data_IF_863583549251
#
_entry.id   IF_863583549251
#
_cell.length_a   1.000
_cell.length_b   1.000
_cell.length_c   1.000
_cell.angle_alpha   90.00
_cell.angle_beta   90.00
_cell.angle_gamma   90.00
#
_symmetry.space_group_name_H-M   'P 1'
#
loop_
_entity.id
_entity.type
_entity.pdbx_description
1 polymer ?
#
# COMPACT_ATOMS: atom_id res chain seq x y z
N UNK A 1 13.90 -26.29 57.24
CA UNK A 1 12.14 -27.14 57.53
C UNK A 1 11.33 -26.20 56.86
N UNK A 2 11.04 -27.41 55.40
CA UNK A 2 9.51 -26.87 54.95
C UNK A 2 8.60 -27.57 55.19
N UNK A 3 7.28 -27.61 55.54
CA UNK A 3 6.30 -27.83 55.74
C UNK A 3 5.95 -29.17 54.53
N UNK A 4 5.59 -29.76 54.28
CA UNK A 4 4.82 -30.94 53.35
C UNK A 4 3.84 -31.16 53.41
N UNK A 5 2.88 -30.20 52.40
CA UNK A 5 1.47 -29.85 52.48
C UNK A 5 1.01 -31.45 51.54
N UNK A 6 0.35 -32.74 52.05
CA UNK A 6 -0.17 -33.72 51.77
C UNK A 6 -1.69 -33.79 51.17
N UNK A 7 -1.88 -33.68 50.53
CA UNK A 7 -2.93 -33.94 49.41
C UNK A 7 -3.64 -35.35 49.09
N UNK A 8 -5.03 -35.23 49.81
CA UNK A 8 -6.05 -36.42 50.16
C UNK A 8 -6.26 -37.05 48.38
N UNK A 9 -5.89 -38.36 48.62
CA UNK A 9 -6.30 -38.71 47.00
C UNK A 9 -7.63 -39.06 46.79
N UNK A 10 -8.80 -38.50 47.41
CA UNK A 10 -9.73 -38.97 47.07
C UNK A 10 -10.47 -37.12 45.91
N UNK A 11 -9.53 -36.22 45.70
CA UNK A 11 -9.93 -35.07 44.33
C UNK A 11 -9.33 -35.51 43.61
N UNK A 12 -8.54 -36.61 43.00
CA UNK A 12 -8.11 -36.81 41.59
C UNK A 12 -8.73 -37.69 40.58
N UNK A 13 -10.02 -37.92 41.63
CA UNK A 13 -11.09 -38.69 40.60
C UNK A 13 -12.32 -37.91 39.98
N UNK A 14 -12.31 -37.18 39.86
CA UNK A 14 -13.07 -35.97 39.30
C UNK A 14 -12.79 -35.12 37.85
N UNK A 15 -12.06 -35.52 37.89
CA UNK A 15 -11.07 -34.45 36.81
C UNK A 15 -11.17 -35.64 34.91
N UNK A 16 -11.63 -37.14 35.40
CA UNK A 16 -11.38 -37.45 34.12
C UNK A 16 -12.89 -37.66 33.66
N UNK A 17 -13.76 -36.36 32.97
CA UNK A 17 -14.92 -36.80 32.37
C UNK A 17 -15.80 -35.39 31.23
N UNK A 18 -14.67 -34.83 31.42
CA UNK A 18 -14.55 -33.31 30.59
C UNK A 18 -13.58 -33.48 29.28
N UNK A 19 -13.69 -34.50 28.62
CA UNK A 19 -13.09 -34.52 27.77
C UNK A 19 -13.61 -35.48 26.17
N UNK A 20 -14.55 -34.33 25.73
CA UNK A 20 -15.27 -35.24 24.71
C UNK A 20 -16.17 -33.73 24.52
N UNK A 21 -15.66 -33.16 22.85
CA UNK A 21 -16.10 -32.41 22.11
C UNK A 21 -16.11 -30.63 22.62
N UNK A 22 -14.95 -30.56 22.20
CA UNK A 22 -14.52 -28.99 21.87
C UNK A 22 -14.44 -29.80 20.38
N UNK A 23 -16.06 -29.62 19.72
CA UNK A 23 -15.42 -29.75 18.34
C UNK A 23 -15.10 -28.35 17.62
N UNK A 24 -14.07 -28.20 17.10
CA UNK A 24 -13.65 -27.38 17.05
C UNK A 24 -14.23 -26.71 15.55
N UNK A 25 -15.39 -25.23 16.17
CA UNK A 25 -15.65 -24.71 15.53
C UNK A 25 -14.75 -23.61 14.87
N UNK A 26 -14.17 -24.42 13.63
CA UNK A 26 -12.84 -23.33 12.39
C UNK A 26 -14.18 -22.83 12.66
N UNK A 27 -13.28 -21.38 12.92
CA UNK A 27 -14.32 -19.91 12.55
C UNK A 27 -13.69 -20.02 11.04
N UNK A 28 -15.04 -19.83 10.22
CA UNK A 28 -14.90 -20.22 9.16
C UNK A 28 -13.92 -18.99 8.75
N UNK A 29 -12.55 -18.96 8.63
CA UNK A 29 -11.63 -18.90 7.98
C UNK A 29 -12.10 -18.85 6.50
N UNK A 30 -12.20 -17.93 5.94
CA UNK A 30 -12.40 -18.02 4.30
C UNK A 30 -11.56 -18.62 3.41
N UNK A 31 -11.77 -19.72 2.89
CA UNK A 31 -11.40 -20.26 2.48
C UNK A 31 -10.36 -19.71 1.06
N UNK A 32 -9.12 -19.71 0.84
CA UNK A 32 -8.63 -19.16 -0.33
C UNK A 32 -9.07 -20.12 -1.26
N UNK A 33 -9.44 -19.28 -2.29
CA UNK A 33 -10.18 -19.78 -3.73
C UNK A 33 -8.73 -20.29 -4.13
N UNK A 34 -8.76 -21.88 -4.41
CA UNK A 34 -8.41 -22.80 -4.49
C UNK A 34 -7.58 -21.62 -6.43
N UNK A 35 -6.47 -21.85 -6.51
CA UNK A 35 -5.96 -20.82 -7.49
C UNK A 35 -5.99 -21.35 -9.18
N UNK A 36 -7.52 -21.13 -9.49
CA UNK A 36 -7.82 -21.92 -11.02
C UNK A 36 -6.62 -21.45 -11.72
N UNK A 37 -6.14 -22.69 -11.79
CA UNK A 37 -5.12 -22.56 -13.14
C UNK A 37 -5.67 -22.17 -14.78
N UNK A 38 -7.24 -22.71 -14.63
CA UNK A 38 -7.80 -22.97 -15.93
C UNK A 38 -7.75 -21.19 -16.45
N UNK A 39 -7.68 -21.02 -17.79
CA UNK A 39 -7.71 -19.62 -18.43
C UNK A 39 -9.00 -18.86 -18.45
N UNK A 40 -9.28 -17.58 -17.98
CA UNK A 40 -10.47 -17.02 -17.92
C UNK A 40 -10.91 -16.06 -19.10
N UNK A 41 -12.46 -16.61 -20.12
CA UNK A 41 -11.99 -15.08 -21.12
C UNK A 41 -13.59 -14.53 -20.52
N UNK A 42 -13.01 -13.26 -20.43
CA UNK A 42 -13.86 -12.10 -19.97
C UNK A 42 -14.33 -11.36 -21.79
N UNK A 43 -15.63 -11.57 -21.96
CA UNK A 43 -16.45 -11.51 -23.02
C UNK A 43 -17.24 -9.96 -23.15
N UNK A 44 -17.23 -9.49 -24.53
CA UNK A 44 -17.91 -8.25 -25.07
C UNK A 44 -17.92 -7.24 -23.77
N UNK A 45 -16.82 -6.62 -23.28
CA UNK A 45 -16.77 -5.86 -22.09
C UNK A 45 -16.27 -4.52 -22.76
N UNK A 46 -16.94 -3.41 -22.41
CA UNK A 46 -16.00 -2.19 -22.59
C UNK A 46 -14.39 -2.09 -21.72
N UNK A 47 -13.76 -1.97 -22.46
CA UNK A 47 -12.18 -2.49 -22.09
C UNK A 47 -11.31 -0.91 -22.15
N UNK A 48 -11.27 -0.20 -20.91
CA UNK A 48 -10.48 0.32 -20.40
C UNK A 48 -8.72 0.47 -20.37
N UNK A 49 -8.31 0.82 -21.33
CA UNK A 49 -7.02 0.24 -21.51
C UNK A 49 -6.03 1.09 -20.25
N UNK A 50 -6.54 2.24 -20.21
CA UNK A 50 -5.79 3.58 -19.50
C UNK A 50 -4.73 4.38 -20.53
N UNK A 51 -4.55 3.25 -20.99
CA UNK A 51 -2.72 3.90 -22.00
C UNK A 51 -3.04 3.92 -23.66
N UNK A 52 -4.04 3.23 -23.94
CA UNK A 52 -4.75 3.02 -25.90
C UNK A 52 -6.59 3.34 -25.49
N UNK A 53 -6.70 3.85 -24.43
CA UNK A 53 -7.78 4.49 -24.76
C UNK A 53 -9.41 3.29 -24.34
N UNK A 54 -10.60 3.63 -24.79
CA UNK A 54 -11.45 2.68 -24.83
C UNK A 54 -11.80 1.98 -25.57
N UNK A 55 -11.88 0.29 -25.64
CA UNK A 55 -12.24 -0.64 -26.04
C UNK A 55 -13.86 -1.36 -26.41
N UNK A 56 -14.51 -0.69 -26.86
CA UNK A 56 -15.55 -1.59 -27.02
C UNK A 56 -16.08 -2.64 -27.35
N UNK A 57 -16.95 -3.64 -26.96
CA UNK A 57 -16.86 -5.21 -27.09
C UNK A 57 -15.90 -5.96 -27.63
N UNK A 58 -15.18 -6.25 -26.78
CA UNK A 58 -14.17 -6.97 -26.64
C UNK A 58 -13.71 -7.53 -25.45
N UNK A 59 -12.98 -8.44 -26.02
CA UNK A 59 -13.01 -9.78 -25.13
C UNK A 59 -11.64 -9.73 -24.58
N UNK A 60 -11.17 -10.16 -23.70
CA UNK A 60 -9.80 -10.50 -22.90
C UNK A 60 -9.66 -11.80 -22.20
N UNK A 61 -8.48 -12.45 -23.16
CA UNK A 61 -8.26 -13.47 -21.89
C UNK A 61 -7.01 -13.52 -21.03
N UNK A 62 -7.70 -13.95 -19.72
CA UNK A 62 -6.14 -14.10 -18.99
C UNK A 62 -5.79 -15.45 -18.45
N UNK A 63 -4.65 -15.44 -18.39
CA UNK A 63 -3.86 -17.13 -19.08
C UNK A 63 -2.76 -17.43 -18.16
N UNK A 64 -2.02 -18.12 -17.58
CA UNK A 64 -1.00 -18.05 -16.35
C UNK A 64 -0.42 -16.67 -15.90
N UNK A 65 -1.36 -16.18 -15.11
CA UNK A 65 -1.27 -14.74 -14.21
C UNK A 65 -0.81 -13.91 -15.28
N UNK A 66 -1.56 -13.51 -16.45
CA UNK A 66 -1.50 -12.25 -17.68
C UNK A 66 -1.97 -12.33 -18.31
N UNK A 67 -2.69 -11.51 -19.02
CA UNK A 67 -3.42 -10.85 -20.04
C UNK A 67 -2.82 -11.54 -21.55
N UNK A 68 -3.18 -12.41 -21.88
CA UNK A 68 -2.81 -13.01 -22.78
C UNK A 68 -3.18 -12.73 -24.54
N UNK A 69 -4.52 -12.10 -24.57
CA UNK A 69 -4.93 -11.75 -25.65
C UNK A 69 -6.36 -10.86 -25.06
N UNK A 70 -6.24 -9.44 -26.02
CA UNK A 70 -7.20 -8.28 -26.25
C UNK A 70 -7.75 -8.42 -27.66
N UNK A 71 -9.27 -8.90 -27.72
CA UNK A 71 -9.72 -8.80 -29.52
C UNK A 71 -10.87 -9.30 -29.12
N UNK A 72 -11.70 -8.88 -30.88
CA UNK A 72 -13.33 -9.48 -30.77
C UNK A 72 -13.44 -10.90 -30.59
N UNK A 73 -14.16 -11.63 -30.35
CA UNK A 73 -14.27 -13.12 -30.61
C UNK A 73 -13.63 -14.21 -30.58
N UNK A 74 -12.81 -13.88 -29.20
CA UNK A 74 -11.41 -14.32 -28.87
C UNK A 74 -12.25 -16.35 -28.82
N UNK A 75 -11.32 -17.21 -29.03
CA UNK A 75 -11.78 -18.52 -28.65
C UNK A 75 -11.33 -18.79 -27.57
N UNK A 76 -12.48 -19.61 -26.66
CA UNK A 76 -12.12 -19.85 -25.28
C UNK A 76 -11.22 -21.23 -25.55
N UNK A 77 -9.91 -21.15 -24.63
CA UNK A 77 -9.41 -22.53 -24.37
C UNK A 77 -9.34 -23.43 -24.03
N UNK A 78 -9.48 -24.50 -24.15
CA UNK A 78 -10.32 -25.61 -23.60
C UNK A 78 -10.28 -25.70 -22.16
N UNK A 79 -11.37 -25.81 -21.05
CA UNK A 79 -10.90 -25.42 -19.42
C UNK A 79 -11.40 -24.01 -19.22
N UNK A 80 -11.21 -23.12 -20.56
CA UNK A 80 -11.79 -21.73 -19.73
C UNK A 80 -12.81 -21.14 -19.09
N UNK A 81 -12.64 -20.66 -18.34
CA UNK A 81 -13.96 -20.34 -17.38
C UNK A 81 -14.46 -19.52 -18.78
N UNK A 82 -15.28 -18.92 -19.13
CA UNK A 82 -16.08 -17.78 -19.83
C UNK A 82 -17.00 -16.78 -18.93
N UNK A 83 -16.63 -16.04 -18.69
CA UNK A 83 -17.53 -14.64 -18.54
C UNK A 83 -17.70 -13.61 -18.91
N UNK A 84 -19.69 -13.95 -19.24
CA UNK A 84 -20.29 -12.38 -19.99
C UNK A 84 -19.89 -11.53 -19.43
N UNK A 85 -19.82 -10.49 -19.78
CA UNK A 85 -19.59 -8.90 -19.61
C UNK A 85 -20.17 -7.99 -20.42
N UNK A 86 -20.83 -8.24 -20.63
CA UNK A 86 -21.95 -7.43 -21.99
C UNK A 86 -22.70 -5.84 -21.03
N UNK A 87 -22.34 -4.68 -21.32
CA UNK A 87 -23.13 -3.98 -20.49
C UNK A 87 -21.73 -3.82 -19.37
N UNK A 88 -21.04 -4.34 -19.23
CA UNK A 88 -20.07 -4.00 -18.08
C UNK A 88 -18.40 -3.41 -18.54
N UNK A 89 -17.92 -2.67 -17.60
CA UNK A 89 -16.45 -2.20 -17.77
C UNK A 89 -15.28 -3.05 -17.37
N UNK A 90 -14.46 -3.25 -17.84
CA UNK A 90 -13.28 -3.90 -17.11
C UNK A 90 -11.92 -2.65 -17.50
N UNK A 91 -10.96 -2.71 -15.98
CA UNK A 91 -10.16 -1.66 -16.15
C UNK A 91 -8.93 -2.58 -15.05
N UNK A 92 -7.75 -2.12 -15.03
CA UNK A 92 -6.87 -2.69 -14.78
C UNK A 92 -7.39 -2.11 -13.15
N UNK A 93 -6.34 -3.10 -12.45
CA UNK A 93 -6.65 -3.10 -11.18
C UNK A 93 -6.21 -1.22 -10.60
N UNK A 94 -7.24 -1.30 -8.97
CA UNK A 94 -6.51 0.40 -8.82
C UNK A 94 -5.42 0.10 -8.03
N UNK A 95 -4.32 0.96 -8.02
CA UNK A 95 -2.59 0.87 -7.48
C UNK A 95 -3.24 1.91 -6.10
N UNK A 96 -2.71 2.23 -5.39
CA UNK A 96 -3.12 2.76 -3.82
C UNK A 96 -1.34 2.94 -3.60
N UNK A 97 -1.08 4.42 -4.05
CA UNK A 97 0.61 4.55 -3.91
C UNK A 97 0.94 4.85 -2.15
N UNK A 98 -0.13 5.08 -1.36
CA UNK A 98 -0.05 5.23 -0.30
C UNK A 98 -1.13 4.23 0.94
N UNK A 99 -0.64 3.39 1.72
CA UNK A 99 -1.61 2.73 2.29
C UNK A 99 -0.42 2.44 3.53
N UNK A 100 -1.71 1.98 4.77
CA UNK A 100 -1.12 1.57 6.23
C UNK A 100 -1.91 0.17 6.42
N UNK A 101 -2.39 -0.63 5.83
CA UNK A 101 -3.21 -1.61 5.87
C UNK A 101 -2.71 -2.91 5.79
N UNK A 102 -2.66 -3.74 6.85
CA UNK A 102 -1.88 -4.85 7.20
C UNK A 102 -0.44 -4.47 7.81
N UNK A 103 -1.08 -3.57 8.92
CA UNK A 103 -0.20 -3.18 9.76
C UNK A 103 -0.41 -2.34 11.03
N UNK A 104 -0.43 -2.83 12.35
CA UNK A 104 -0.85 -2.08 13.27
C UNK A 104 -0.41 -1.18 13.95
N UNK A 105 0.94 -1.20 13.72
CA UNK A 105 1.79 -0.07 14.76
C UNK A 105 2.12 0.41 13.58
N UNK A 106 2.01 1.60 12.62
CA UNK A 106 2.56 2.33 11.60
C UNK A 106 3.92 3.19 11.79
N UNK A 107 4.23 3.32 13.01
CA UNK A 107 5.45 4.19 13.36
C UNK A 107 6.54 3.65 14.23
N UNK A 108 8.07 3.45 13.79
CA UNK A 108 8.96 3.33 14.94
C UNK A 108 9.74 4.81 14.82
N UNK A 109 8.60 5.40 16.45
CA UNK A 109 8.68 6.57 16.39
C UNK A 109 10.24 7.24 17.29
N UNK A 110 11.18 6.39 17.95
CA UNK A 110 11.54 6.69 18.84
C UNK A 110 13.08 7.46 18.27
N UNK A 111 13.41 7.11 17.39
CA UNK A 111 14.46 8.38 16.75
C UNK A 111 14.20 9.04 15.67
N UNK A 112 14.82 9.66 14.74
CA UNK A 112 14.96 10.74 13.90
C UNK A 112 14.85 9.86 12.37
N UNK A 113 15.79 9.09 12.82
CA UNK A 113 16.00 8.13 11.32
C UNK A 113 16.29 6.25 12.08
N UNK A 114 15.13 5.83 11.23
CA UNK A 114 14.98 4.77 11.86
C UNK A 114 14.77 3.93 10.32
N UNK A 115 15.83 3.80 9.50
CA UNK A 115 15.66 3.52 7.89
C UNK A 115 16.21 1.76 8.30
N UNK A 116 16.86 1.28 9.21
CA UNK A 116 16.92 -0.29 9.55
C UNK A 116 15.09 -1.10 9.56
N UNK A 117 14.55 -0.35 9.92
CA UNK A 117 12.95 -0.85 10.34
C UNK A 117 12.18 -1.31 8.86
N UNK A 118 11.52 -2.49 8.68
CA UNK A 118 11.23 -3.00 7.61
C UNK A 118 9.63 -2.93 7.87
N UNK A 119 8.39 -3.02 7.29
CA UNK A 119 7.37 -2.62 6.97
C UNK A 119 7.00 -4.03 6.81
N UNK A 120 7.43 -5.13 5.88
CA UNK A 120 7.74 -6.00 5.69
C UNK A 120 7.51 -7.25 6.49
N UNK A 121 8.34 -6.96 7.63
CA UNK A 121 8.31 -8.13 8.64
C UNK A 121 7.09 -7.71 10.07
N UNK A 122 5.96 -7.18 9.62
CA UNK A 122 4.99 -6.99 10.36
C UNK A 122 3.78 -6.90 9.50
N UNK A 123 3.69 -7.56 8.49
CA UNK A 123 2.68 -7.56 7.82
C UNK A 123 1.75 -8.55 8.29
N UNK A 124 0.12 -8.13 8.85
CA UNK A 124 -0.78 -9.17 8.70
C UNK A 124 -1.48 -9.26 7.52
N UNK A 125 -1.54 -10.59 7.21
CA UNK A 125 -2.26 -11.40 5.80
C UNK A 125 -4.23 -11.16 5.89
N UNK A 126 -3.73 -11.17 7.78
CA UNK A 126 -5.63 -11.42 7.95
C UNK A 126 -6.21 -10.46 8.48
N UNK A 127 -5.33 -8.63 8.09
CA UNK A 127 -6.02 -7.59 7.91
C UNK A 127 -7.77 -7.60 6.86
N UNK A 128 -8.32 -7.84 7.85
CA UNK A 128 -9.89 -7.62 6.93
C UNK A 128 -10.23 -6.82 5.69
N UNK A 129 -9.48 -5.33 6.04
CA UNK A 129 -9.22 -4.47 4.90
C UNK A 129 -8.79 -4.58 3.69
N UNK A 130 -7.63 -5.48 3.72
CA UNK A 130 -7.60 -6.27 2.47
C UNK A 130 -8.74 -6.51 1.68
N UNK A 131 -10.04 -7.69 2.15
CA UNK A 131 -10.96 -7.85 1.32
C UNK A 131 -12.15 -6.89 1.23
N UNK A 132 -11.79 -5.42 2.35
CA UNK A 132 -12.71 -4.82 1.84
C UNK A 132 -12.19 -3.50 0.80
N UNK A 133 -10.70 -3.84 0.70
CA UNK A 133 -10.32 -2.84 -0.79
C UNK A 133 -10.14 -3.43 -1.97
N UNK A 134 -10.24 -5.01 -1.76
CA UNK A 134 -10.26 -5.74 -3.78
C UNK A 134 -12.18 -5.31 -3.81
N UNK A 135 -12.75 -5.50 -2.50
CA UNK A 135 -14.04 -5.01 -3.32
C UNK A 135 -14.87 -3.28 -3.47
N UNK A 136 -13.62 -3.01 -3.35
CA UNK A 136 -13.19 -1.52 -4.17
C UNK A 136 -12.69 -1.77 -5.47
N UNK A 137 -11.92 -3.13 -6.21
CA UNK A 137 -10.97 -2.64 -6.69
C UNK A 137 -9.80 -2.64 -6.79
N UNK A 138 -9.21 -2.86 -5.99
CA UNK A 138 -7.77 -2.23 -5.35
C UNK A 138 -7.03 -3.59 -5.45
N UNK A 139 -6.47 -3.54 -6.05
CA UNK A 139 -5.03 -4.61 -6.15
C UNK A 139 -3.72 -4.67 -5.77
N UNK A 140 -3.55 -3.63 -5.58
CA UNK A 140 -2.01 -3.62 -5.21
C UNK A 140 -1.82 -2.20 -4.71
N UNK A 141 -0.97 -2.29 -3.11
CA UNK A 141 -1.15 -0.87 -2.26
C UNK A 141 0.82 -1.08 -2.22
N UNK A 142 0.80 0.35 -1.75
CA UNK A 142 2.55 0.26 -1.23
C UNK A 142 1.99 0.75 0.36
N UNK A 143 1.95 -0.39 1.56
CA UNK A 143 2.04 -0.31 2.45
C UNK A 143 4.01 0.35 3.22
N UNK A 144 3.74 2.17 3.90
CA UNK A 144 4.47 2.63 3.89
C UNK A 144 4.61 2.90 5.58
N UNK A 145 5.72 2.84 6.04
CA UNK A 145 5.91 3.45 7.39
C UNK A 145 5.62 4.85 7.69
N UNK A 146 4.80 4.92 8.71
CA UNK A 146 4.12 6.38 8.93
C UNK A 146 4.98 7.47 9.26
N UNK A 147 4.21 8.78 9.33
CA UNK A 147 5.08 10.17 8.80
C UNK A 147 5.92 10.47 10.65
N UNK A 148 6.03 9.51 11.62
CA UNK A 148 6.68 10.47 12.31
C UNK A 148 8.02 10.86 12.78
N UNK A 149 8.91 10.08 11.89
CA UNK A 149 10.42 10.57 12.16
C UNK A 149 10.71 10.92 10.39
N UNK A 150 12.08 11.94 10.29
CA UNK A 150 12.89 12.66 9.30
C UNK A 150 12.56 11.47 8.23
N UNK A 151 13.39 10.69 8.91
CA UNK A 151 13.72 9.19 7.84
C UNK A 151 13.20 7.79 8.67
N UNK A 152 11.92 7.39 8.28
CA UNK A 152 11.60 6.36 8.67
C UNK A 152 11.86 5.24 8.14
N UNK A 153 10.77 3.97 8.50
CA UNK A 153 11.75 2.25 7.79
C UNK A 153 10.99 2.28 6.22
N UNK A 154 11.44 0.91 6.04
CA UNK A 154 11.36 0.60 4.78
C UNK A 154 9.72 0.03 4.21
N UNK A 155 9.18 0.43 3.24
CA UNK A 155 7.84 -0.05 2.84
C UNK A 155 8.06 -1.19 2.32
N UNK A 156 6.57 -1.76 2.02
CA UNK A 156 6.52 -3.04 1.18
C UNK A 156 5.41 -2.60 -0.01
N UNK A 157 5.50 -2.91 -0.94
CA UNK A 157 4.43 -3.38 -1.92
C UNK A 157 3.92 -4.54 -1.97
N UNK A 158 2.43 -4.49 -2.31
CA UNK A 158 1.69 -5.43 -2.13
C UNK A 158 0.54 -6.22 -2.75
N UNK A 159 0.82 -7.42 -3.47
CA UNK A 159 -0.52 -7.63 -3.90
C UNK A 159 -1.70 -8.16 -3.13
N UNK A 160 -2.92 -7.34 -3.37
CA UNK A 160 -4.10 -7.74 -2.22
C UNK A 160 -4.50 -9.52 -2.88
N UNK A 161 -3.26 -9.89 -1.96
CA UNK A 161 -4.10 -11.74 -2.60
C UNK A 161 -4.61 -12.21 -1.02
N UNK A 162 -5.76 -12.13 -0.43
CA UNK A 162 -6.54 -12.34 0.40
C UNK A 162 -6.69 -13.93 0.92
N UNK A 163 -6.70 -14.22 1.96
CA UNK A 163 -6.43 -15.79 2.18
C UNK A 163 -4.88 -16.41 1.67
N UNK A 164 -3.59 -15.45 1.01
CA UNK A 164 -2.07 -16.44 1.32
C UNK A 164 -1.52 -15.52 2.13
N UNK A 165 -0.38 -15.80 2.36
CA UNK A 165 0.94 -15.61 3.35
C UNK A 165 1.21 -14.17 2.91
N UNK A 166 1.64 -13.35 3.97
CA UNK A 166 2.29 -12.07 3.68
C UNK A 166 3.45 -12.06 2.52
N UNK A 167 4.21 -13.01 2.58
CA UNK A 167 5.62 -13.02 1.57
C UNK A 167 5.08 -13.57 0.36
N UNK A 168 3.94 -14.13 0.26
CA UNK A 168 3.25 -14.50 -1.08
C UNK A 168 2.28 -13.38 -1.95
N UNK A 169 1.64 -12.46 -0.98
CA UNK A 169 1.73 -10.83 -1.37
C UNK A 169 2.38 -9.58 -1.59
N UNK A 170 3.68 -10.08 -1.53
CA UNK A 170 4.46 -9.29 -1.95
C UNK A 170 4.60 -9.59 -2.99
N UNK A 171 4.95 -7.53 -3.40
CA UNK A 171 4.92 -7.48 -5.35
C UNK A 171 6.19 -8.29 -6.01
N UNK A 172 6.53 -8.82 -6.36
CA UNK A 172 7.71 -9.57 -7.04
C UNK A 172 8.92 -8.69 -7.15
N UNK A 173 9.90 -8.43 -7.48
CA UNK A 173 11.23 -7.69 -7.75
C UNK A 173 10.16 -5.82 -7.87
N UNK A 174 9.30 -5.68 -6.97
CA UNK A 174 9.50 -4.57 -6.75
C UNK A 174 10.55 -3.61 -6.78
N UNK A 175 10.67 -2.81 -6.92
CA UNK A 175 11.69 -1.80 -6.45
C UNK A 175 11.77 -0.88 -4.41
N UNK A 176 12.78 -1.74 -3.80
CA UNK A 176 12.61 -1.13 -2.82
C UNK A 176 12.23 0.05 -2.34
N UNK A 177 11.86 0.45 -1.31
CA UNK A 177 11.41 1.99 -0.85
C UNK A 177 11.60 2.29 0.64
N UNK A 178 11.95 3.33 0.92
CA UNK A 178 11.61 4.14 2.09
C UNK A 178 11.05 5.05 2.15
N UNK A 179 10.06 5.15 3.53
CA UNK A 179 9.29 6.44 4.08
C UNK A 179 10.26 7.52 4.77
N UNK A 180 9.89 8.51 4.50
CA UNK A 180 10.72 9.94 4.99
C UNK A 180 9.06 10.75 4.81
N UNK A 181 9.75 12.02 5.83
CA UNK A 181 8.35 12.32 6.64
C UNK A 181 8.88 14.15 7.04
N UNK A 182 7.98 14.83 6.77
CA UNK A 182 8.60 16.46 7.00
C UNK A 182 7.30 16.83 7.76
N UNK A 183 7.45 18.09 8.03
CA UNK A 183 6.39 18.94 8.97
C UNK A 183 5.93 18.50 10.50
N UNK A 184 5.02 19.36 10.78
CA UNK A 184 4.36 18.84 11.90
C UNK A 184 3.77 17.77 12.74
N UNK A 185 4.27 16.01 11.65
CA UNK A 185 4.02 15.41 11.90
C UNK A 185 5.68 14.78 12.49
N UNK A 186 6.51 15.10 12.15
CA UNK A 186 7.77 14.87 12.83
C UNK A 186 8.31 15.81 13.46
N UNK A 187 7.71 17.06 13.71
CA UNK A 187 8.45 17.97 15.05
C UNK A 187 7.30 17.76 16.17
N UNK A 188 6.02 17.06 15.87
CA UNK A 188 5.56 16.22 17.06
C UNK A 188 4.50 17.82 18.19
N UNK A 189 4.42 18.92 17.33
CA UNK A 189 4.15 20.15 18.48
C UNK A 189 3.06 19.63 19.18
N UNK A 190 2.36 19.25 19.48
CA UNK A 190 1.20 18.69 20.12
C UNK A 190 1.39 17.87 20.68
N UNK A 191 2.37 17.17 20.93
CA UNK A 191 2.86 15.70 22.05
C UNK A 191 4.46 17.00 22.93
N UNK A 192 4.61 17.57 21.98
CA UNK A 192 6.12 18.40 23.09
C UNK A 192 5.65 18.57 23.65
N UNK A 193 4.74 19.25 24.27
CA UNK A 193 3.90 20.25 25.56
C UNK A 193 3.29 18.53 26.72
N UNK A 194 3.13 18.24 26.39
CA UNK A 194 2.84 16.54 27.06
C UNK A 194 4.09 15.81 27.40
N UNK A 195 5.15 15.60 26.77
CA UNK A 195 6.69 15.34 26.52
C UNK A 195 7.06 16.42 27.82
N UNK A 196 7.09 17.56 27.64
CA UNK A 196 8.00 18.47 28.26
C UNK A 196 6.96 18.39 29.74
N UNK A 197 5.78 18.43 30.03
CA UNK A 197 5.40 18.01 30.98
C UNK A 197 5.48 17.00 31.96
N UNK A 198 5.83 15.57 31.29
CA UNK A 198 6.53 14.61 31.48
C UNK A 198 7.70 14.72 31.66
N UNK A 199 8.35 15.27 32.04
CA UNK A 199 9.83 15.72 32.37
C UNK A 199 10.61 14.96 31.52
N UNK A 200 10.38 14.33 30.29
CA UNK A 200 10.92 13.49 29.05
C UNK A 200 11.77 14.08 28.17
N UNK A 201 12.89 13.85 27.96
CA UNK A 201 13.72 14.67 26.65
C UNK A 201 13.19 14.94 25.18
N UNK A 202 12.81 15.62 24.61
CA UNK A 202 12.46 16.26 23.55
C UNK A 202 13.30 15.38 22.80
N UNK A 203 12.60 14.21 21.79
CA UNK A 203 13.39 14.18 20.56
C UNK A 203 13.38 14.73 19.65
N UNK A 204 14.67 15.30 19.11
CA UNK A 204 15.40 16.01 17.74
C UNK A 204 14.83 15.11 16.31
N UNK A 205 14.42 16.14 15.56
CA UNK A 205 14.12 17.84 15.30
C UNK A 205 12.86 17.79 16.03
N UNK A 206 12.79 19.10 16.83
CA UNK A 206 11.34 19.73 17.22
C UNK A 206 10.92 21.00 16.28
N UNK A 207 11.82 21.49 15.32
CA UNK A 207 11.42 22.25 14.03
C UNK A 207 11.65 21.94 12.96
N UNK A 208 10.91 22.47 11.76
CA UNK A 208 11.93 22.35 10.37
C UNK A 208 12.79 22.92 10.13
N UNK A 209 13.57 23.46 10.62
CA UNK A 209 15.21 23.81 10.83
C UNK A 209 15.90 22.52 10.91
N UNK A 210 15.69 21.96 12.05
CA UNK A 210 16.23 20.60 12.88
C UNK A 210 15.97 19.42 12.04
N UNK A 211 15.05 19.58 10.60
CA UNK A 211 14.46 18.70 10.43
C UNK A 211 15.46 18.43 8.63
N UNK A 212 15.84 19.30 8.22
CA UNK A 212 16.97 19.71 7.06
C UNK A 212 17.91 19.08 7.43
N UNK A 213 18.57 19.21 8.99
CA UNK A 213 20.02 19.27 9.43
C UNK A 213 20.11 17.21 10.09
N UNK A 214 19.10 16.72 9.95
CA UNK A 214 18.65 15.60 10.47
C UNK A 214 18.63 14.95 9.11
N UNK A 215 18.47 15.31 7.88
CA UNK A 215 18.61 14.42 6.60
C UNK A 215 20.03 15.18 5.76
N UNK A 216 20.94 15.86 5.80
CA UNK A 216 22.32 16.36 6.11
C UNK A 216 23.24 15.46 6.62
N UNK A 217 22.85 15.45 8.06
CA UNK A 217 23.86 14.36 8.79
C UNK A 217 23.64 13.10 8.15
N UNK A 218 22.37 12.18 8.15
CA UNK A 218 22.01 10.87 7.54
C UNK A 218 22.63 10.78 6.14
N UNK A 219 23.01 11.54 5.50
CA UNK A 219 23.21 11.26 3.88
C UNK A 219 24.55 11.63 4.01
N UNK A 220 25.25 13.08 5.35
CA UNK A 220 26.85 12.64 5.03
C UNK A 220 27.63 11.44 5.27
N UNK A 221 26.63 10.87 6.92
CA UNK A 221 27.33 9.51 7.06
C UNK A 221 26.97 8.24 6.12
N UNK A 222 25.85 8.57 5.34
CA UNK A 222 25.77 7.53 4.59
C UNK A 222 27.02 7.57 3.66
N UNK A 223 27.00 8.70 2.84
CA UNK A 223 28.07 9.05 2.00
C UNK A 223 29.57 8.18 2.44
N UNK A 224 29.76 9.18 3.57
CA UNK A 224 31.02 8.34 4.10
C UNK A 224 30.99 6.89 4.58
N UNK A 225 30.13 6.48 5.06
CA UNK A 225 29.97 4.88 4.95
C UNK A 225 30.39 3.95 3.71
N UNK A 226 29.60 4.85 2.56
CA UNK A 226 29.76 4.38 1.33
C UNK A 226 31.29 4.22 0.79
N UNK A 227 31.99 5.30 1.17
CA UNK A 227 33.38 5.63 1.27
C UNK A 227 34.49 4.40 1.40
N UNK A 228 33.95 4.47 2.54
CA UNK A 228 34.16 3.25 3.16
C UNK A 228 34.32 1.70 2.79
N UNK A 229 33.17 1.62 2.41
CA UNK A 229 33.04 0.33 1.69
C UNK A 229 33.44 0.02 0.31
N UNK A 230 33.63 1.24 -0.73
CA UNK A 230 33.99 1.39 -1.83
C UNK A 230 35.74 1.19 -1.53
N UNK A 231 36.41 1.83 -1.02
CA UNK A 231 37.84 1.53 -0.85
C UNK A 231 38.25 0.22 -0.46
N UNK A 232 37.69 -0.34 0.47
CA UNK A 232 37.74 -1.96 0.87
C UNK A 232 37.56 -2.90 0.09
N UNK A 233 36.34 -2.62 -0.99
CA UNK A 233 36.08 -3.35 -1.88
C UNK A 233 37.13 -3.24 -3.25
N UNK A 234 37.58 -1.66 -3.40
CA UNK A 234 38.82 -1.75 -4.59
C UNK A 234 40.16 -2.76 -3.94
N UNK A 235 40.26 -2.35 -2.90
CA UNK A 235 41.52 -3.00 -2.15
C UNK A 235 41.65 -4.74 -2.09
N UNK A 236 40.67 -4.94 -1.86
CA UNK A 236 40.33 -6.60 -2.02
C UNK A 236 40.45 -6.98 -3.49
N UNK A 237 39.97 -6.07 -4.15
CA UNK A 237 40.20 -6.71 -5.66
C UNK A 237 41.61 -6.60 -6.59
N UNK A 238 42.55 -5.51 -5.78
CA UNK A 238 43.47 -5.75 -6.23
C UNK A 238 44.09 -6.50 -5.48
N UNK A 239 43.76 -7.70 -4.78
CA UNK A 239 44.63 -8.80 -3.88
C UNK A 239 45.08 -8.50 -2.71
N UNK A 240 44.64 -6.88 -2.29
CA UNK A 240 45.44 -6.35 -0.98
C UNK A 240 44.83 -7.53 0.41
N UNK A 241 45.83 -8.02 1.55
CA UNK A 241 45.85 -9.74 2.67
C UNK A 241 45.78 -8.40 3.86
N UNK A 242 45.20 -9.34 4.34
CA UNK A 242 44.96 -8.66 6.10
C UNK A 242 43.88 -7.26 6.52
N UNK A 243 43.03 -7.13 5.07
CA UNK A 243 42.19 -6.16 5.30
C UNK A 243 41.22 -6.39 6.24
N UNK A 244 41.01 -5.23 6.87
CA UNK A 244 40.06 -5.75 8.05
C UNK A 244 38.42 -4.96 6.90
N UNK A 245 37.57 -5.62 7.17
CA UNK A 245 35.97 -4.72 6.16
C UNK A 245 35.77 -3.92 7.44
N UNK A 246 34.69 -2.86 6.95
CA UNK A 246 34.01 -1.67 7.72
C UNK A 246 33.01 -2.49 8.51
N UNK A 247 32.64 -1.68 9.71
CA UNK A 247 31.76 -2.74 10.82
C UNK A 247 30.44 -2.15 9.81
N UNK A 248 29.33 -3.29 9.65
CA UNK A 248 27.92 -2.74 9.17
C UNK A 248 27.24 -2.10 9.97
N UNK A 249 26.30 -1.14 9.47
CA UNK A 249 25.63 -0.08 9.82
C UNK A 249 24.08 -0.63 9.18
N UNK A 250 23.38 -0.74 9.86
CA UNK A 250 22.00 -1.08 9.33
C UNK A 250 21.29 0.40 9.02
N UNK A 251 21.23 1.09 9.90
CA UNK A 251 20.93 2.05 9.65
C UNK A 251 21.12 3.34 8.37
N UNK A 252 22.24 2.78 7.81
CA UNK A 252 23.35 3.47 6.60
C UNK A 252 22.96 2.87 5.80
N UNK A 253 23.01 1.20 5.65
CA UNK A 253 22.32 0.87 4.27
C UNK A 253 21.73 1.25 3.20
N UNK A 254 20.36 1.25 4.29
CA UNK A 254 19.77 1.83 3.16
C UNK A 254 19.52 2.93 2.67
N UNK A 255 20.18 3.88 3.51
CA UNK A 255 20.46 5.52 2.78
C UNK A 255 21.40 5.54 1.77
N UNK A 256 22.44 4.25 1.74
CA UNK A 256 23.44 3.86 0.36
C UNK A 256 22.52 3.91 -0.70
N UNK A 257 22.16 2.69 -0.40
CA UNK A 257 20.85 2.28 -1.45
C UNK A 257 19.87 3.56 -2.38
N UNK A 258 19.60 4.17 -1.47
CA UNK A 258 19.08 5.58 -1.88
C UNK A 258 20.13 6.77 -2.77
N UNK A 259 21.19 6.74 -2.26
CA UNK A 259 22.77 7.07 -2.89
C UNK A 259 22.82 6.43 -4.66
N UNK A 260 22.37 5.23 -4.37
CA UNK A 260 22.78 4.16 -5.40
C UNK A 260 21.77 3.86 -6.52
N UNK A 261 20.55 4.77 -6.49
CA UNK A 261 19.58 4.65 -7.12
C UNK A 261 18.57 3.32 -6.79
N UNK A 262 19.02 2.14 -6.33
CA UNK A 262 18.35 1.09 -5.61
C UNK A 262 17.43 1.16 -5.12
N UNK A 263 17.03 2.54 -4.18
CA UNK A 263 15.76 2.51 -3.40
C UNK A 263 15.12 3.97 -3.41
N UNK A 264 13.82 3.70 -3.82
CA UNK A 264 12.94 4.85 -3.70
C UNK A 264 12.53 5.86 -2.39
N UNK A 265 12.71 6.81 -2.76
CA UNK A 265 12.49 7.70 -1.96
C UNK A 265 11.18 8.40 -1.39
N UNK A 266 9.81 7.70 -0.65
CA UNK A 266 8.38 8.46 -0.47
C UNK A 266 8.47 9.47 0.77
N UNK A 267 8.39 10.93 0.63
CA UNK A 267 8.73 11.36 1.54
C UNK A 267 7.16 12.32 1.57
N UNK A 268 6.39 11.67 2.85
CA UNK A 268 5.60 12.86 3.23
C UNK A 268 5.64 14.25 3.61
N UNK A 269 4.98 15.12 2.79
CA UNK A 269 5.08 16.36 2.78
C UNK A 269 3.52 17.40 2.82
N UNK A 270 3.18 18.54 3.06
CA UNK A 270 2.03 19.08 3.10
C UNK A 270 2.75 20.54 2.19
N UNK A 271 4.01 21.27 2.60
CA UNK A 271 3.90 22.70 2.26
C UNK A 271 5.16 22.55 1.37
N UNK A 272 4.82 23.62 0.71
CA UNK A 272 5.26 23.89 -1.09
C UNK A 272 7.00 24.14 -0.37
N UNK A 273 7.27 24.86 0.75
CA UNK A 273 8.62 25.36 0.97
C UNK A 273 9.25 24.20 1.40
N UNK A 274 8.73 22.91 2.13
CA UNK A 274 9.58 21.79 2.84
C UNK A 274 9.85 21.31 1.74
N UNK A 275 8.57 20.73 0.64
CA UNK A 275 8.72 19.81 -0.38
C UNK A 275 9.94 20.41 -1.07
N UNK A 276 10.52 22.01 -1.45
CA UNK A 276 11.65 22.46 -2.12
C UNK A 276 12.99 21.99 -1.33
N UNK A 277 12.34 22.22 -0.22
CA UNK A 277 14.00 22.02 0.90
C UNK A 277 14.49 20.41 0.64
N UNK A 278 13.39 19.63 0.37
CA UNK A 278 13.78 17.96 0.30
C UNK A 278 14.52 17.87 -1.10
N UNK A 279 13.77 18.14 -1.95
CA UNK A 279 13.98 18.27 -3.46
C UNK A 279 15.91 19.37 -3.57
N UNK A 280 16.40 20.15 -2.84
CA UNK A 280 17.33 20.73 -2.75
C UNK A 280 18.52 20.09 -2.37
N UNK A 281 18.02 19.00 -1.17
CA UNK A 281 19.14 18.11 -0.54
C UNK A 281 19.11 16.88 -1.66
N UNK A 282 18.21 16.42 -1.93
CA UNK A 282 18.66 15.13 -3.19
C UNK A 282 19.53 15.95 -4.03
N UNK A 283 19.43 16.84 -4.77
CA UNK A 283 20.02 17.09 -5.83
C UNK A 283 21.53 17.57 -5.09
N UNK A 284 21.70 17.70 -4.20
CA UNK A 284 23.15 18.02 -2.79
C UNK A 284 23.74 17.09 -2.76
N UNK A 285 23.33 15.47 -2.31
CA UNK A 285 23.52 14.36 -2.32
C UNK A 285 23.03 13.44 -4.09
N UNK A 286 22.77 13.77 -4.76
CA UNK A 286 22.83 13.23 -6.10
C UNK A 286 21.25 12.38 -5.90
N UNK A 287 20.48 11.63 -5.26
CA UNK A 287 19.83 11.29 -5.02
C UNK A 287 18.41 11.64 -5.76
N UNK A 288 17.16 11.08 -6.17
CA UNK A 288 15.85 11.39 -6.67
C UNK A 288 14.68 10.87 -5.46
N UNK A 289 14.23 11.93 -5.43
CA UNK A 289 12.61 12.28 -4.46
C UNK A 289 11.62 11.33 -5.57
N UNK A 290 11.43 10.00 -5.13
CA UNK A 290 10.43 9.31 -6.10
C UNK A 290 9.39 9.95 -5.71
N UNK A 291 8.54 9.70 -5.04
CA UNK A 291 7.65 10.36 -4.84
C UNK A 291 7.10 11.46 -3.61
N UNK A 292 6.32 12.55 -3.79
CA UNK A 292 6.27 13.63 -2.14
C UNK A 292 4.75 12.68 -1.72
N UNK A 293 4.14 12.42 -1.03
CA UNK A 293 3.43 11.83 -0.54
C UNK A 293 2.23 13.14 0.31
N UNK A 294 1.27 13.02 -0.07
CA UNK A 294 0.24 14.08 -0.03
C UNK A 294 0.56 15.45 -0.80
N UNK A 295 1.87 15.88 -0.75
CA UNK A 295 1.80 17.24 -1.30
C UNK A 295 0.66 18.28 -1.73
N UNK A 296 0.42 18.73 -0.66
CA UNK A 296 -1.00 19.37 -0.66
C UNK A 296 -0.88 20.73 -1.48
N UNK A 297 0.25 21.41 -0.88
CA UNK A 297 0.95 22.61 -2.07
C UNK A 297 2.23 22.67 -2.86
N UNK A 298 1.84 21.68 -3.32
CA UNK A 298 2.39 20.65 -4.79
C UNK A 298 2.12 21.91 -6.25
N UNK A 299 1.01 22.50 -5.98
CA UNK A 299 0.77 23.18 -7.21
C UNK A 299 1.38 24.64 -6.93
N UNK A 300 2.06 25.00 -6.04
CA UNK A 300 3.10 26.53 -5.83
C UNK A 300 4.05 26.15 -6.91
N UNK A 301 4.63 24.66 -6.50
CA UNK A 301 6.00 24.62 -7.25
C UNK A 301 6.06 23.04 -7.95
N UNK A 302 4.92 23.06 -8.54
CA UNK A 302 4.55 22.04 -9.80
C UNK A 302 5.96 22.28 -10.94
N UNK A 303 6.52 22.96 -11.29
CA UNK A 303 7.48 23.08 -12.07
C UNK A 303 8.78 23.26 -11.91
N UNK A 304 9.08 23.06 -10.41
CA UNK A 304 10.45 22.34 -9.95
C UNK A 304 10.29 20.81 -9.38
N UNK A 305 8.87 20.76 -8.89
CA UNK A 305 8.56 18.86 -9.00
C UNK A 305 9.10 18.15 -10.26
N UNK A 306 8.41 19.08 -11.17
CA UNK A 306 8.32 18.49 -12.88
C UNK A 306 9.97 18.27 -13.34
N UNK A 307 10.51 19.63 -12.94
CA UNK A 307 12.02 19.35 -12.97
C UNK A 307 13.16 18.09 -12.51
N UNK A 308 12.90 17.96 -11.04
CA UNK A 308 13.51 16.98 -10.48
C UNK A 308 13.41 15.73 -10.98
N UNK A 309 12.09 15.35 -11.59
CA UNK A 309 11.44 14.36 -11.91
C UNK A 309 10.86 13.17 -11.21
N UNK A 310 10.43 14.03 -9.79
CA UNK A 310 9.57 13.63 -8.95
C UNK A 310 8.15 13.31 -9.18
N UNK A 311 7.51 12.52 -8.85
CA UNK A 311 6.45 12.06 -8.46
C UNK A 311 5.34 12.94 -7.56
N UNK A 312 4.08 12.95 -7.14
CA UNK A 312 3.28 13.49 -6.06
C UNK A 312 2.04 12.88 -5.92
N UNK A 313 1.75 12.20 -5.59
CA UNK A 313 1.01 11.69 -4.90
C UNK A 313 -0.05 12.29 -3.62
N UNK A 314 -1.29 12.76 -4.33
CA UNK A 314 -2.42 13.54 -2.85
C UNK A 314 -3.63 13.19 -2.96
N UNK A 315 -4.17 14.12 -1.72
CA UNK A 315 -6.18 13.83 -1.68
C UNK A 315 -6.46 14.35 -2.36
N UNK A 316 -7.76 13.73 -2.97
CA UNK A 316 -8.57 14.49 -4.08
C UNK A 316 -9.47 15.54 -3.16
N UNK A 317 -9.71 15.61 -2.16
CA UNK A 317 -10.59 16.56 -1.12
C UNK A 317 -10.39 16.94 0.39
N UNK A 318 -9.52 16.40 0.74
CA UNK A 318 -8.88 16.57 2.09
C UNK A 318 -8.24 17.65 2.12
N UNK A 319 -8.59 19.12 2.63
CA UNK A 319 -7.88 20.11 3.00
C UNK A 319 -8.72 20.70 4.19
N UNK A 320 -8.30 21.75 4.99
CA UNK A 320 -8.48 22.58 5.98
C UNK A 320 -8.72 21.55 7.78
N UNK A 321 -8.01 20.22 7.12
CA UNK A 321 -7.95 19.45 8.69
C UNK A 321 -7.23 20.22 9.37
N UNK A 322 -5.91 20.26 9.28
CA UNK A 322 -4.65 20.86 10.37
C UNK A 322 -4.15 21.94 9.70
N UNK A 323 -3.62 22.79 10.34
CA UNK A 323 -2.66 24.00 9.93
C UNK A 323 -1.81 24.31 8.35
N UNK A 324 -1.04 22.71 8.20
CA UNK A 324 -0.02 22.59 7.04
C UNK A 324 -1.04 21.85 6.13
N UNK A 325 -2.13 22.11 6.37
CA UNK A 325 -3.37 21.51 5.09
C UNK A 325 -4.42 22.58 4.97
N UNK A 326 -4.03 23.93 5.67
CA UNK A 326 -4.97 25.04 5.29
C UNK A 326 -4.94 25.53 3.73
N UNK A 327 -4.14 25.62 2.85
CA UNK A 327 -3.98 25.73 1.55
C UNK A 327 -4.29 24.59 0.42
N UNK A 328 -4.69 23.70 0.69
CA UNK A 328 -4.60 22.35 -0.49
C UNK A 328 -6.19 22.87 -0.88
N UNK A 329 -5.62 22.23 -2.20
CA UNK A 329 -7.14 23.11 -3.01
C UNK A 329 -7.21 21.82 -4.06
N UNK A 330 -8.88 21.86 -4.30
CA UNK A 330 -8.86 20.76 -5.39
C UNK A 330 -8.46 20.08 -6.55
N UNK A 331 -7.76 21.37 -6.94
CA UNK A 331 -7.03 21.68 -8.33
C UNK A 331 -5.57 21.07 -7.96
N UNK A 332 -5.07 20.70 -6.95
CA UNK A 332 -3.72 20.17 -7.24
C UNK A 332 -3.29 19.03 -8.18
N UNK A 333 -3.96 18.06 -8.28
CA UNK A 333 -3.18 16.62 -9.09
C UNK A 333 -3.38 17.05 -10.75
N UNK A 334 -4.81 17.68 -11.06
CA UNK A 334 -4.58 18.33 -12.04
C UNK A 334 -3.95 19.29 -12.68
N UNK A 335 -3.33 20.34 -11.77
CA UNK A 335 -2.17 21.44 -12.34
C UNK A 335 -0.77 20.42 -12.56
N UNK A 336 -0.75 19.68 -11.63
CA UNK A 336 0.62 18.91 -11.23
C UNK A 336 0.72 18.12 -12.77
N UNK A 337 -0.05 17.42 -13.32
CA UNK A 337 -0.18 16.68 -14.32
C UNK A 337 -0.38 17.39 -15.65
N UNK A 338 -0.67 18.93 -15.70
CA UNK A 338 -0.60 19.96 -16.35
C UNK A 338 0.89 20.20 -16.73
N UNK A 339 1.81 20.27 -15.87
CA UNK A 339 2.95 20.63 -15.64
C UNK A 339 3.95 18.95 -16.16
N UNK A 340 3.53 18.18 -16.24
CA UNK A 340 4.01 16.80 -16.88
C UNK A 340 4.97 15.71 -15.42
N UNK A 341 3.76 16.34 -13.90
CA UNK A 341 4.30 15.47 -13.02
C UNK A 341 3.31 14.36 -12.59
N UNK A 342 4.50 13.06 -12.75
CA UNK A 342 3.40 11.45 -12.12
C UNK A 342 2.49 12.24 -11.14
N UNK A 343 1.44 12.82 -11.47
CA UNK A 343 0.54 12.65 -10.41
C UNK A 343 -0.72 11.67 -9.96
N UNK A 344 -0.51 11.46 -8.70
CA UNK A 344 -1.60 10.21 -8.17
C UNK A 344 -2.63 10.81 -7.33
N UNK A 345 -4.16 10.12 -7.37
CA UNK A 345 -4.57 10.26 -5.84
C UNK A 345 -4.30 8.90 -4.81
N UNK A 346 -4.27 9.42 -3.65
CA UNK A 346 -4.49 8.22 -3.01
C UNK A 346 -4.91 8.54 -1.94
N UNK A 347 -5.05 7.63 -0.56
CA UNK A 347 -6.32 7.17 0.16
C UNK A 347 -5.86 7.52 1.71
N UNK A 348 -4.59 7.28 1.76
CA UNK A 348 -4.01 7.16 3.32
C UNK A 348 -4.87 6.59 4.31
N UNK A 349 -5.70 6.06 3.91
CA UNK A 349 -7.21 5.29 4.78
C UNK A 349 -7.47 4.12 4.31
N UNK A 350 -7.51 3.45 5.10
CA UNK A 350 -8.16 1.90 4.48
C UNK A 350 -10.07 1.94 4.20
N UNK A 351 -10.60 2.62 4.89
CA UNK A 351 -11.99 2.74 4.58
C UNK A 351 -11.54 3.85 2.70
N UNK A 352 -11.09 4.70 3.12
CA UNK A 352 -10.95 5.54 1.75
C UNK A 352 -10.75 5.04 0.52
N UNK A 353 -9.72 3.69 0.55
CA UNK A 353 -8.71 3.04 -0.15
C UNK A 353 -10.21 2.27 -1.22
N UNK A 354 -11.29 2.28 -0.39
CA UNK A 354 -12.10 1.35 -1.29
C UNK A 354 -12.86 2.58 -2.31
N UNK A 355 -12.31 3.30 -2.91
CA UNK A 355 -13.25 4.73 -3.16
C UNK A 355 -12.62 5.14 -4.08
N UNK A 356 -11.46 4.98 -4.07
CA UNK A 356 -10.36 5.88 -4.79
C UNK A 356 -10.93 6.00 -6.69
N UNK A 357 -11.48 5.07 -6.76
CA UNK A 357 -12.54 5.33 -8.35
C UNK A 357 -13.78 6.56 -8.66
N UNK A 358 -13.86 6.82 -7.19
CA UNK A 358 -14.74 7.99 -6.69
C UNK A 358 -13.91 8.94 -6.81
N UNK A 359 -12.74 9.48 -6.29
CA UNK A 359 -11.57 10.13 -5.60
C UNK A 359 -11.03 10.74 -7.26
N UNK A 360 -10.98 9.70 -7.91
CA UNK A 360 -10.58 9.70 -9.61
C UNK A 360 -11.63 10.37 -10.36
N UNK A 361 -12.87 10.06 -10.66
CA UNK A 361 -14.43 11.38 -10.58
C UNK A 361 -14.05 12.58 -10.09
N UNK A 362 -13.68 13.09 -8.92
CA UNK A 362 -13.40 14.34 -8.87
C UNK A 362 -12.37 15.16 -9.79
N UNK A 363 -11.23 14.40 -10.23
CA UNK A 363 -10.31 15.04 -10.93
C UNK A 363 -10.73 15.78 -12.20
N UNK A 364 -11.60 15.04 -12.70
CA UNK A 364 -12.77 15.44 -13.83
C UNK A 364 -13.48 16.69 -13.58
N UNK A 365 -14.23 16.38 -12.61
CA UNK A 365 -14.96 17.90 -12.30
C UNK A 365 -14.38 19.35 -11.69
N UNK A 366 -13.03 19.10 -10.88
CA UNK A 366 -12.79 19.61 -10.51
C UNK A 366 -11.34 20.34 -11.44
N UNK A 367 -10.72 19.66 -12.27
CA UNK A 367 -9.72 19.79 -13.08
C UNK A 367 -9.82 20.03 -14.11
N UNK A 368 -11.00 19.64 -14.80
CA UNK A 368 -11.32 19.52 -16.35
C UNK A 368 -10.41 18.15 -16.96
N UNK A 369 -9.65 17.17 -16.01
CA UNK A 369 -8.91 15.87 -16.50
C UNK A 369 -10.38 15.13 -17.29
N UNK A 370 -9.87 14.43 -18.72
CA UNK A 370 -10.35 13.19 -19.43
C UNK A 370 -10.40 12.37 -18.75
N UNK A 371 -11.35 11.00 -19.14
CA UNK A 371 -11.71 9.87 -18.25
C UNK A 371 -10.05 9.17 -17.91
N UNK A 372 -9.32 8.69 -19.54
CA UNK A 372 -7.90 8.69 -19.05
C UNK A 372 -7.33 8.68 -18.07
N UNK A 373 -7.07 10.05 -18.58
CA UNK A 373 -6.24 10.88 -17.28
C UNK A 373 -6.36 10.66 -15.53
N UNK A 374 -8.34 10.80 -15.52
CA UNK A 374 -8.48 10.48 -14.33
C UNK A 374 -8.22 9.14 -14.07
N UNK A 375 -8.68 8.43 -14.86
CA UNK A 375 -8.16 6.51 -14.12
C UNK A 375 -6.53 6.48 -14.24
N UNK A 376 -5.90 7.30 -14.90
CA UNK A 376 -4.33 7.06 -15.17
C UNK A 376 -3.96 7.67 -13.55
N UNK A 377 -4.41 8.34 -12.48
CA UNK A 377 -3.88 8.92 -11.13
C UNK A 377 -4.60 7.88 -10.00
N UNK A 378 -5.23 6.73 -10.44
CA UNK A 378 -5.33 5.50 -9.43
C UNK A 378 -5.06 4.56 -10.12
N UNK A 379 -4.40 4.15 -11.12
CA UNK A 379 -3.94 3.26 -11.63
C UNK A 379 -2.32 3.28 -12.23
N UNK A 380 -1.99 3.51 -13.70
CA UNK A 380 -0.61 3.10 -14.56
C UNK A 380 0.38 4.50 -13.68
N UNK A 381 -0.45 5.40 -13.59
CA UNK A 381 0.76 7.15 -12.45
C UNK A 381 1.16 6.16 -11.12
N UNK A 382 0.30 5.28 -10.39
CA UNK A 382 0.95 4.68 -9.20
C UNK A 382 1.89 3.69 -9.50
N UNK A 383 1.61 2.69 -10.59
CA UNK A 383 2.92 1.57 -10.85
C UNK A 383 4.19 2.54 -11.55
N UNK A 384 3.45 3.62 -12.00
CA UNK A 384 5.16 4.33 -12.13
C UNK A 384 6.31 4.69 -10.90
N UNK A 385 4.92 5.28 -9.88
CA UNK A 385 5.29 6.04 -8.56
C UNK A 385 5.91 5.08 -8.13
N UNK A 386 5.43 3.38 -8.35
CA UNK A 386 6.00 2.19 -7.36
C UNK A 386 7.24 1.26 -8.34
N UNK A 387 7.28 2.16 -9.29
CA UNK A 387 8.78 1.13 -10.51
C UNK A 387 8.01 0.15 -10.72
N UNK A 388 6.75 -0.37 -10.77
CA UNK A 388 5.79 -1.53 -11.62
C UNK A 388 4.89 -1.33 -12.76
N UNK A 389 5.34 -0.65 -13.77
CA UNK A 389 4.76 -0.17 -15.04
C UNK A 389 4.53 -0.98 -16.07
N UNK A 390 5.56 -1.77 -16.19
CA UNK A 390 5.45 -2.74 -16.84
C UNK A 390 4.59 -4.06 -16.91
N UNK A 391 4.66 -4.27 -15.93
CA UNK A 391 3.56 -5.55 -14.93
C UNK A 391 2.47 -5.45 -14.81
N UNK A 392 1.83 -3.72 -14.26
CA UNK A 392 0.21 -3.86 -13.65
C UNK A 392 0.06 -2.26 -14.31
N UNK A 393 -1.18 -1.58 -13.87
CA UNK A 393 -1.48 0.12 -13.88
C UNK A 393 -2.72 -0.01 -15.38
N UNK A 394 -2.00 -0.89 -16.52
CA UNK A 394 -2.91 -0.92 -17.79
C UNK A 394 -3.78 -1.88 -18.01
N UNK A 395 -4.28 -2.22 -18.84
CA UNK A 395 -4.61 -3.18 -19.67
C UNK A 395 -3.46 -3.42 -20.93
N UNK A 396 -2.87 -4.31 -21.28
CA UNK A 396 -2.02 -4.26 -22.16
C UNK A 396 -1.70 -6.28 -22.29
N UNK A 397 -1.06 -6.59 -23.57
CA UNK A 397 -1.19 -7.83 -23.69
C UNK A 397 0.70 -7.99 -22.80
N UNK A 398 0.69 -9.14 -22.19
CA UNK A 398 2.28 -9.67 -21.39
C UNK A 398 1.86 -8.90 -19.81
N UNK A 399 1.10 -8.11 -19.49
CA UNK A 399 1.07 -7.72 -18.19
C UNK A 399 0.34 -8.97 -17.57
N UNK A 400 0.33 -8.71 -16.18
CA UNK A 400 -0.19 -9.04 -14.65
C UNK A 400 -1.77 -9.01 -14.86
N UNK A 401 -2.37 -10.29 -15.17
CA UNK A 401 -4.00 -9.71 -15.30
C UNK A 401 -4.37 -9.48 -13.87
N UNK A 402 -4.11 -8.64 -13.31
CA UNK A 402 -4.90 -7.45 -12.68
C UNK A 402 -5.24 -6.84 -12.65
N UNK A 403 -6.73 -7.20 -13.11
CA UNK A 403 -7.98 -6.60 -13.54
C UNK A 403 -9.21 -6.90 -13.00
N UNK A 404 -10.60 -5.68 -13.26
CA UNK A 404 -11.69 -5.49 -12.27
C UNK A 404 -12.51 -5.19 -13.21
N UNK A 405 -13.51 -5.92 -13.45
CA UNK A 405 -14.88 -6.03 -13.83
C UNK A 405 -15.72 -5.51 -13.19
N UNK A 406 -16.49 -4.21 -13.62
CA UNK A 406 -17.11 -2.92 -13.03
C UNK A 406 -18.83 -3.59 -13.47
N UNK A 407 -19.99 -3.09 -12.67
CA UNK A 407 -21.21 -3.21 -12.76
C UNK A 407 -21.74 -2.10 -14.22
N UNK A 408 -20.45 -1.11 -14.02
CA UNK A 408 -21.12 0.02 -15.79
C UNK A 408 -19.67 1.00 -15.42
N UNK A 409 -19.55 2.18 -15.85
CA UNK A 409 -18.71 2.94 -16.16
C UNK A 409 -18.02 3.14 -14.21
N UNK A 410 -16.55 2.68 -14.28
CA UNK A 410 -15.99 2.78 -13.12
C UNK A 410 -16.09 3.98 -12.12
N UNK A 411 -16.24 5.36 -13.25
CA UNK A 411 -15.66 6.65 -12.47
C UNK A 411 -17.43 7.29 -12.48
N UNK A 412 -18.55 6.32 -12.00
CA UNK A 412 -19.80 6.68 -11.43
C UNK A 412 -19.92 5.77 -9.99
N UNK A 413 -20.20 6.57 -9.23
CA UNK A 413 -20.97 6.64 -7.95
C UNK A 413 -22.28 5.20 -8.05
N UNK A 414 -22.98 4.89 -9.21
CA UNK A 414 -23.90 4.33 -9.09
C UNK A 414 -22.98 2.62 -9.69
N UNK A 415 -21.93 2.63 -9.93
CA UNK A 415 -21.22 1.55 -10.23
C UNK A 415 -20.52 1.14 -9.14
N UNK A 416 -19.95 -0.82 -9.33
CA UNK A 416 -19.33 -1.39 -7.94
C UNK A 416 -18.43 -2.71 -8.83
N UNK A 417 -17.38 -2.45 -8.27
CA UNK A 417 -16.84 -3.84 -8.86
C UNK A 417 -17.67 -5.05 -8.31
N UNK A 418 -17.30 -5.49 -9.65
CA UNK A 418 -18.21 -6.93 -9.24
C UNK A 418 -17.29 -8.15 -9.45
N UNK A 419 -15.86 -8.11 -9.82
CA UNK A 419 -15.05 -9.36 -9.91
C UNK A 419 -13.68 -8.41 -9.77
N UNK A 420 -12.93 -9.21 -8.70
CA UNK A 420 -11.46 -8.25 -8.97
C UNK A 420 -10.68 -9.76 -8.97
N UNK A 421 -9.49 -9.67 -9.68
CA UNK A 421 -8.59 -10.38 -10.69
C UNK A 421 -7.06 -9.94 -10.11
N UNK A 422 -6.11 -10.98 -9.43
CA UNK A 422 -4.82 -10.69 -9.13
C UNK A 422 -4.23 -11.60 -9.76
N UNK A 423 -3.37 -11.66 -10.87
CA UNK A 423 -2.76 -12.52 -11.51
C UNK A 423 -3.44 -13.38 -12.44
N UNK A 424 -4.60 -12.90 -12.65
CA UNK A 424 -5.70 -13.92 -13.14
C UNK A 424 -6.61 -14.94 -12.29
N UNK A 425 -6.28 -14.64 -10.89
CA UNK A 425 -7.16 -15.55 -9.77
C UNK A 425 -8.33 -14.34 -9.18
N UNK A 426 -9.17 -15.20 -8.81
CA UNK A 426 -10.53 -14.26 -8.38
C UNK A 426 -9.91 -14.31 -7.07
N UNK A 427 -9.80 -13.00 -6.14
CA UNK A 427 -10.18 -12.35 -4.86
C UNK A 427 -11.33 -11.80 -4.19
N UNK A 428 -11.61 -11.52 -5.19
CA UNK A 428 -13.09 -10.85 -5.37
C UNK A 428 -14.00 -11.06 -5.89
N UNK A 429 -15.31 -11.55 -5.64
CA UNK A 429 -16.50 -11.86 -6.36
C UNK A 429 -17.68 -11.67 -5.32
N UNK A 430 -18.54 -10.25 -5.96
CA UNK A 430 -20.16 -9.84 -5.47
C UNK A 430 -20.84 -10.63 -5.32
N UNK A 431 -20.96 -11.87 -5.87
CA UNK A 431 -21.90 -12.90 -5.81
C UNK A 431 -21.44 -13.87 -4.60
N UNK A 432 -20.40 -13.99 -4.67
CA UNK A 432 -20.05 -14.92 -3.60
C UNK A 432 -20.07 -14.39 -2.18
N UNK A 433 -19.49 -12.79 -2.38
CA UNK A 433 -19.52 -12.25 -0.83
C UNK A 433 -20.87 -11.98 -0.51
N UNK A 434 -22.30 -11.71 -0.98
CA UNK A 434 -23.41 -11.56 -1.18
C UNK A 434 -24.51 -12.97 -0.27
N UNK A 435 -23.48 -14.00 -1.13
CA UNK A 435 -24.21 -15.48 -0.33
C UNK A 435 -23.48 -15.65 1.25
N UNK A 436 -22.43 -15.55 1.32
CA UNK A 436 -21.63 -15.07 2.43
C UNK A 436 -22.13 -14.42 3.83
N UNK A 437 -22.89 -13.66 3.49
CA UNK A 437 -23.00 -12.20 4.21
C UNK A 437 -24.46 -13.07 4.59
N UNK A 438 -25.49 -13.76 3.99
CA UNK A 438 -26.51 -14.67 4.49
C UNK A 438 -26.08 -15.41 5.28
N UNK A 439 -25.45 -16.34 4.91
CA UNK A 439 -24.85 -17.45 5.47
C UNK A 439 -24.04 -17.52 6.74
N UNK A 440 -23.52 -16.33 7.00
CA UNK A 440 -23.15 -15.00 8.18
C UNK A 440 -24.00 -14.82 9.13
N UNK A 441 -25.05 -14.11 8.53
CA UNK A 441 -26.47 -13.61 9.42
C UNK A 441 -27.17 -14.73 10.17
N UNK A 442 -26.97 -16.12 9.42
CA UNK A 442 -27.96 -17.66 9.85
C UNK A 442 -26.90 -17.87 10.75
N UNK A 443 -25.95 -17.94 10.79
CA UNK A 443 -24.88 -18.46 11.61
C UNK A 443 -24.91 -17.83 13.02
N UNK A 444 -24.73 -16.32 13.10
CA UNK A 444 -24.70 -14.90 14.14
C UNK A 444 -26.31 -15.88 15.01
N UNK A 445 -27.32 -15.72 14.19
CA UNK A 445 -28.46 -16.03 14.64
C UNK A 445 -28.49 -16.88 15.84
N UNK A 446 -28.07 -18.42 15.50
CA UNK A 446 -28.17 -19.69 15.33
C UNK A 446 -27.18 -19.40 16.76
N UNK A 447 -25.76 -18.87 16.44
CA UNK A 447 -24.85 -18.84 17.91
C UNK A 447 -25.30 -17.98 19.03
N UNK A 448 -26.47 -16.99 18.89
CA UNK A 448 -27.00 -15.91 19.41
C UNK A 448 -28.25 -16.41 20.35
N UNK A 449 -28.84 -17.45 19.66
CA UNK A 449 -30.04 -18.02 20.01
C UNK A 449 -29.58 -19.21 20.85
N UNK A 450 -28.28 -19.86 21.13
CA UNK A 450 -27.79 -20.81 21.83
C UNK A 450 -26.85 -20.04 22.93
N UNK A 451 -26.56 -18.84 22.94
CA UNK A 451 -25.76 -18.41 24.07
C UNK A 451 -26.74 -17.92 24.97
N UNK A 452 -27.91 -17.41 24.05
CA UNK A 452 -29.22 -17.04 25.27
C UNK A 452 -30.06 -18.11 25.88
N UNK A 453 -29.76 -19.70 25.64
CA UNK A 453 -30.29 -20.74 26.09
C UNK A 453 -28.95 -21.42 27.12
N UNK A 454 -27.82 -20.99 27.11
CA UNK A 454 -26.40 -21.15 28.23
C UNK A 454 -26.85 -20.00 29.27
N UNK A 455 -27.44 -18.88 29.51
CA UNK A 455 -27.32 -17.99 30.53
C UNK A 455 -28.02 -18.68 31.11
N UNK A 456 -27.51 -18.77 32.88
CA UNK A 456 -28.47 -18.56 33.62
C UNK A 456 -29.32 -18.16 34.34
N UNK A 457 -30.76 -18.23 34.25
CA UNK A 457 -31.64 -17.27 34.39
C UNK A 457 -30.91 -16.85 36.15
N UNK A 458 -30.61 -15.75 36.25
CA UNK A 458 -29.98 -15.01 37.55
C UNK A 458 -31.29 -14.69 38.25
N UNK A 459 -31.20 -15.09 39.28
CA UNK A 459 -33.25 -14.93 39.91
C UNK A 459 -33.55 -13.37 40.47
#
# INVERSE_FOLDING_TARGET
MRPHIHIPDSLMRQFIGIATLVASSAMGAQQPVAASKAPTLIRNATVLTVTKGRLENTDLLLQNGKIAQIGKNLAAPAGAQVIDATGKYVMPGIIDPHSHTMIDAVNEGSLSVTSMVRVRDVLDPTDVNIYRQLAGGVTTINVLHGSANTIGGQNAVVKLKWGRDADEMLFPNATPGIKFALGENVTRKNSQQAQQASGQPLRYPATRMGQEEVLRDAFTRARDYKAQWDDYNARVKKGEKNLVAPERNLELEPLVEVLEGKRFVHAHSYRGDEMLMLLEIAKEFGFTVKTLQHGLEGYKIASEIAQAGTGLSSFADEWSYKIEAYDAIPYNVPILLHHGVVATVNSDSDERARRLNIDAAKMIRYGGLSEDEALKTITYNGAVQLGVQDRVGSIEVGKDADVVIWSGDPLSVYSSAETTFIDGEVFFDKQRDLAMRDQMTKERAALEAADRGRRPVVP
#
